data_IF_512898993353
#
_entry.id   IF_512898993353
#
_cell.length_a   1.000
_cell.length_b   1.000
_cell.length_c   1.000
_cell.angle_alpha   90.00
_cell.angle_beta   90.00
_cell.angle_gamma   90.00
#
_symmetry.space_group_name_H-M   'P 1'
#
loop_
_entity.id
_entity.type
_entity.pdbx_description
1 polymer ?
#
# COMPACT_ATOMS: atom_id res chain seq x y z
N UNK A 1 -59.15 11.38 -57.24
CA UNK A 1 -58.27 12.25 -57.44
C UNK A 1 -58.39 12.21 -55.32
N UNK A 2 -56.93 11.73 -55.15
CA UNK A 2 -56.54 12.23 -53.90
C UNK A 2 -55.27 12.98 -53.16
N UNK A 3 -55.35 13.64 -53.05
CA UNK A 3 -54.08 14.56 -51.90
C UNK A 3 -54.27 14.81 -51.00
N UNK A 4 -53.96 13.76 -50.23
CA UNK A 4 -53.76 14.09 -48.78
C UNK A 4 -52.08 14.18 -48.75
N UNK A 5 -51.63 15.08 -47.56
CA UNK A 5 -50.60 15.56 -47.07
C UNK A 5 -50.94 16.20 -45.92
N UNK A 6 -50.76 15.82 -44.73
CA UNK A 6 -51.00 16.99 -43.23
C UNK A 6 -50.04 17.68 -42.56
N UNK A 7 -50.41 18.39 -41.39
CA UNK A 7 -49.68 18.42 -40.10
C UNK A 7 -50.58 20.01 -39.87
N UNK A 8 -50.57 20.15 -38.17
CA UNK A 8 -50.35 19.43 -36.93
C UNK A 8 -50.92 20.22 -35.92
N UNK A 9 -51.12 19.56 -34.77
CA UNK A 9 -51.55 20.54 -33.32
C UNK A 9 -52.33 19.36 -32.54
N UNK A 10 -51.42 18.58 -31.59
CA UNK A 10 -51.82 17.93 -30.87
C UNK A 10 -52.03 19.20 -29.61
N UNK A 11 -53.45 19.35 -28.79
CA UNK A 11 -53.45 20.13 -27.81
C UNK A 11 -53.19 19.03 -26.55
N UNK A 12 -51.93 19.62 -25.64
CA UNK A 12 -51.71 19.08 -24.09
C UNK A 12 -52.56 20.19 -23.17
N UNK A 13 -53.64 19.05 -22.61
CA UNK A 13 -54.11 19.69 -21.14
C UNK A 13 -52.51 20.01 -19.87
N UNK A 14 -52.80 21.05 -19.47
CA UNK A 14 -52.36 21.20 -18.07
C UNK A 14 -53.30 20.68 -16.90
N UNK A 15 -53.05 19.70 -16.46
CA UNK A 15 -53.37 19.57 -14.88
C UNK A 15 -52.87 20.67 -13.92
N UNK A 16 -53.56 20.99 -13.50
CA UNK A 16 -52.89 21.95 -12.12
C UNK A 16 -52.94 21.25 -11.33
N UNK A 17 -52.09 20.49 -9.99
CA UNK A 17 -52.08 19.91 -8.57
C UNK A 17 -51.14 20.71 -7.56
N UNK A 18 -51.91 21.36 -6.84
CA UNK A 18 -51.58 22.25 -5.67
C UNK A 18 -51.62 21.41 -4.77
N UNK A 19 -49.79 21.27 -4.48
CA UNK A 19 -49.34 20.13 -2.77
C UNK A 19 -48.93 21.54 -2.05
N UNK A 20 -50.39 21.78 -0.97
CA UNK A 20 -49.69 22.75 0.21
C UNK A 20 -49.05 21.86 1.02
N UNK A 21 -47.84 22.39 1.85
CA UNK A 21 -46.85 21.66 2.78
C UNK A 21 -46.47 23.10 3.91
N UNK A 22 -46.91 23.01 4.92
CA UNK A 22 -46.47 24.20 5.72
C UNK A 22 -45.08 23.92 6.39
N UNK A 23 -44.46 24.50 5.55
CA UNK A 23 -43.13 25.32 6.56
C UNK A 23 -42.13 25.61 5.23
N UNK A 24 -41.78 26.81 5.38
CA UNK A 24 -40.39 27.38 4.50
C UNK A 24 -40.60 28.20 3.10
N UNK A 25 -40.90 29.24 3.34
CA UNK A 25 -40.85 30.53 2.14
C UNK A 25 -39.50 30.43 1.33
N UNK A 26 -39.51 30.08 0.39
CA UNK A 26 -38.56 29.91 -0.91
C UNK A 26 -39.16 30.25 -2.16
N UNK A 27 -39.14 31.65 -2.38
CA UNK A 27 -39.16 32.51 -3.30
C UNK A 27 -38.50 31.87 -4.39
N UNK A 28 -38.90 30.77 -5.52
CA UNK A 28 -37.85 30.71 -7.17
C UNK A 28 -38.76 31.85 -8.12
N UNK A 29 -37.79 32.55 -8.04
CA UNK A 29 -37.53 32.94 -9.76
C UNK A 29 -37.89 31.75 -10.93
N UNK A 30 -38.56 31.77 -11.47
CA UNK A 30 -39.03 31.19 -12.68
C UNK A 30 -38.02 31.58 -13.64
N UNK A 31 -36.73 31.46 -14.11
CA UNK A 31 -36.20 31.83 -14.92
C UNK A 31 -36.45 30.78 -16.08
N UNK A 32 -36.88 30.59 -17.15
CA UNK A 32 -36.78 29.61 -18.06
C UNK A 32 -35.51 29.55 -19.02
N UNK A 33 -34.54 28.73 -18.75
CA UNK A 33 -33.53 28.40 -19.46
C UNK A 33 -33.57 27.54 -20.32
N UNK A 34 -33.84 27.63 -21.76
CA UNK A 34 -33.78 27.12 -22.66
C UNK A 34 -33.15 25.60 -22.79
N UNK A 35 -33.64 24.42 -22.70
CA UNK A 35 -32.72 23.14 -22.47
C UNK A 35 -31.62 22.94 -23.93
N UNK A 36 -30.83 22.08 -23.25
CA UNK A 36 -29.64 22.01 -24.78
C UNK A 36 -30.37 21.25 -25.58
N UNK A 37 -30.24 21.57 -26.92
CA UNK A 37 -30.36 20.85 -28.13
C UNK A 37 -29.97 19.39 -28.08
N UNK A 38 -30.05 17.97 -28.52
CA UNK A 38 -30.00 17.39 -28.45
C UNK A 38 -28.84 17.58 -30.23
N UNK A 39 -27.43 17.00 -29.86
CA UNK A 39 -26.48 17.12 -31.35
C UNK A 39 -26.82 15.36 -31.21
N UNK A 40 -27.09 15.51 -32.83
CA UNK A 40 -27.10 13.89 -32.94
C UNK A 40 -25.28 13.36 -32.96
N UNK A 41 -24.73 12.41 -32.01
CA UNK A 41 -23.51 12.16 -31.72
C UNK A 41 -23.72 11.21 -32.89
N UNK A 42 -22.60 11.35 -33.57
CA UNK A 42 -22.02 10.43 -35.10
C UNK A 42 -22.12 9.37 -34.49
N UNK A 43 -22.24 8.08 -35.00
CA UNK A 43 -22.21 6.71 -35.08
C UNK A 43 -20.74 6.56 -34.62
N UNK A 44 -20.78 5.50 -33.46
CA UNK A 44 -19.90 4.32 -33.79
C UNK A 44 -18.19 4.43 -34.39
N UNK A 45 -17.25 5.01 -33.87
CA UNK A 45 -16.24 4.08 -33.75
C UNK A 45 -15.91 3.33 -33.34
N UNK A 46 -16.79 1.57 -33.58
CA UNK A 46 -16.25 0.32 -33.12
C UNK A 46 -14.82 -0.12 -33.59
N UNK A 47 -14.08 0.32 -32.82
CA UNK A 47 -12.59 -0.34 -32.51
C UNK A 47 -13.09 -1.58 -32.16
N UNK A 48 -12.95 -2.34 -32.87
CA UNK A 48 -13.08 -4.22 -32.31
C UNK A 48 -11.96 -4.17 -31.80
N UNK A 49 -12.23 -4.06 -30.47
CA UNK A 49 -11.33 -4.86 -29.14
C UNK A 49 -11.70 -5.57 -28.08
N UNK A 50 -11.59 -6.74 -29.17
CA UNK A 50 -11.87 -8.40 -28.53
C UNK A 50 -11.26 -9.21 -28.92
N UNK A 51 -9.95 -9.43 -28.53
CA UNK A 51 -9.18 -10.52 -28.37
C UNK A 51 -8.92 -10.56 -26.67
N UNK A 52 -9.54 -10.53 -25.82
CA UNK A 52 -9.25 -10.78 -24.71
C UNK A 52 -10.45 -11.21 -24.14
N UNK A 53 -10.83 -12.36 -23.60
CA UNK A 53 -12.17 -12.34 -23.16
C UNK A 53 -12.58 -11.78 -21.61
N UNK A 54 -13.54 -11.49 -20.93
CA UNK A 54 -14.03 -10.94 -19.59
C UNK A 54 -13.21 -11.40 -18.73
N UNK A 55 -12.63 -11.23 -18.06
CA UNK A 55 -11.22 -11.53 -17.11
C UNK A 55 -11.79 -11.31 -16.02
N UNK A 56 -11.67 -11.55 -14.55
CA UNK A 56 -12.15 -11.23 -13.49
C UNK A 56 -11.51 -12.38 -12.16
N UNK A 57 -10.14 -12.43 -12.00
CA UNK A 57 -9.57 -13.00 -11.11
C UNK A 57 -8.97 -11.80 -9.74
N UNK A 58 -9.97 -12.52 -8.65
CA UNK A 58 -9.59 -11.72 -7.30
C UNK A 58 -8.45 -13.17 -6.22
N UNK A 59 -7.21 -12.83 -6.29
CA UNK A 59 -6.01 -13.45 -5.48
C UNK A 59 -6.49 -13.04 -4.31
N UNK A 60 -6.55 -14.06 -2.76
CA UNK A 60 -6.50 -13.07 -1.69
C UNK A 60 -5.32 -13.77 -1.43
N UNK A 61 -4.54 -12.98 -0.03
CA UNK A 61 -3.08 -13.25 0.57
C UNK A 61 -3.51 -14.73 0.72
N UNK A 62 -4.30 -14.97 1.89
CA UNK A 62 -3.72 -16.18 2.24
C UNK A 62 -3.65 -17.99 0.98
N UNK A 63 -4.07 -17.93 0.23
CA UNK A 63 -3.51 -18.76 -0.93
C UNK A 63 -1.88 -18.65 -1.48
N UNK A 64 -1.53 -17.33 -1.71
CA UNK A 64 -0.52 -17.00 -2.42
C UNK A 64 0.53 -17.08 -1.48
N UNK A 65 0.11 -16.27 -0.44
CA UNK A 65 1.76 -16.25 0.58
C UNK A 65 1.68 -17.37 1.84
N UNK A 66 0.97 -18.31 1.75
CA UNK A 66 1.09 -19.14 2.46
C UNK A 66 1.90 -20.59 2.01
N UNK A 67 1.64 -20.84 1.15
CA UNK A 67 2.72 -21.60 0.06
C UNK A 67 4.17 -21.46 0.26
N UNK A 68 4.39 -19.62 0.09
CA UNK A 68 5.96 -19.01 -0.21
C UNK A 68 6.25 -18.92 1.17
N UNK A 69 5.75 -18.85 2.51
CA UNK A 69 6.05 -19.10 3.70
C UNK A 69 6.31 -20.34 4.02
N UNK A 70 5.18 -21.56 3.42
CA UNK A 70 6.09 -22.92 4.11
C UNK A 70 7.53 -23.20 3.62
N UNK A 71 7.50 -23.32 2.04
CA UNK A 71 8.95 -23.01 1.77
C UNK A 71 9.97 -22.68 1.84
N UNK A 72 9.70 -21.31 2.38
CA UNK A 72 10.66 -20.14 2.77
C UNK A 72 11.06 -20.82 4.43
N UNK A 73 10.00 -21.81 5.51
CA UNK A 73 10.49 -22.36 6.51
C UNK A 73 10.97 -23.86 6.17
N UNK A 74 10.86 -24.59 4.98
CA UNK A 74 11.33 -25.70 4.49
C UNK A 74 13.09 -25.67 4.39
N UNK A 75 12.75 -24.38 3.52
CA UNK A 75 14.06 -24.06 3.12
C UNK A 75 15.38 -23.78 4.21
N UNK A 76 14.83 -22.73 5.46
CA UNK A 76 15.32 -22.56 6.78
C UNK A 76 15.66 -23.78 7.59
N UNK A 77 15.02 -25.01 7.52
CA UNK A 77 14.84 -25.74 8.31
C UNK A 77 16.06 -27.15 7.29
N UNK A 78 16.11 -26.78 6.15
CA UNK A 78 17.06 -27.51 5.25
C UNK A 78 18.22 -26.90 5.60
N UNK A 79 18.61 -25.82 5.66
CA UNK A 79 19.77 -24.92 5.47
C UNK A 79 20.28 -25.29 6.95
N UNK A 80 19.53 -25.27 8.20
CA UNK A 80 19.53 -25.65 9.40
C UNK A 80 20.61 -27.26 9.51
N UNK A 81 19.81 -28.34 8.53
CA UNK A 81 20.07 -29.58 8.92
C UNK A 81 21.50 -29.50 8.15
N UNK A 82 21.58 -29.18 6.74
CA UNK A 82 22.52 -29.06 5.50
C UNK A 82 23.97 -28.34 6.08
N UNK A 83 24.05 -27.25 6.92
CA UNK A 83 24.99 -25.95 6.68
C UNK A 83 25.16 -25.96 8.37
N UNK A 84 24.33 -27.18 9.37
CA UNK A 84 25.38 -26.86 10.72
C UNK A 84 26.66 -25.96 10.84
N UNK A 85 26.79 -24.98 11.15
CA UNK A 85 27.77 -23.93 11.34
C UNK A 85 28.29 -23.36 10.33
N UNK A 86 28.08 -22.53 9.36
CA UNK A 86 28.83 -21.19 8.82
C UNK A 86 28.15 -20.19 9.91
N UNK A 87 29.46 -19.17 9.54
CA UNK A 87 29.42 -18.18 10.33
C UNK A 87 28.42 -16.88 10.40
N UNK A 88 28.00 -17.24 8.55
CA UNK A 88 27.10 -16.30 8.48
C UNK A 88 24.87 -16.88 8.49
N UNK A 89 25.71 -18.58 8.68
CA UNK A 89 23.70 -19.14 9.08
C UNK A 89 23.77 -19.89 10.17
N UNK A 90 24.52 -19.75 11.32
CA UNK A 90 24.12 -20.37 12.40
C UNK A 90 22.75 -20.50 13.07
N UNK A 91 22.60 -21.47 14.18
CA UNK A 91 21.27 -21.18 14.65
C UNK A 91 20.53 -19.78 15.04
N UNK A 92 21.89 -19.21 15.78
CA UNK A 92 21.40 -17.46 16.59
C UNK A 92 20.42 -17.23 15.48
N UNK A 93 21.12 -17.04 14.21
CA UNK A 93 20.47 -15.87 12.79
C UNK A 93 19.21 -16.69 12.34
N UNK A 94 18.56 -17.59 12.83
CA UNK A 94 17.33 -18.56 12.26
C UNK A 94 16.43 -17.71 12.93
N UNK A 95 16.14 -17.30 14.19
CA UNK A 95 14.84 -16.52 14.84
C UNK A 95 14.89 -14.86 13.98
N UNK A 96 15.51 -14.26 13.83
CA UNK A 96 15.62 -13.21 13.03
C UNK A 96 15.43 -12.92 11.73
N UNK A 97 15.80 -14.36 10.85
CA UNK A 97 15.03 -14.39 9.67
C UNK A 97 14.00 -14.69 9.35
N UNK A 98 13.50 -15.51 10.60
CA UNK A 98 12.04 -16.26 10.75
C UNK A 98 11.22 -15.03 10.76
N UNK A 99 11.49 -13.92 12.01
CA UNK A 99 10.68 -13.01 12.40
C UNK A 99 10.68 -11.51 11.01
N UNK A 100 12.00 -11.22 10.20
CA UNK A 100 12.29 -10.78 9.04
C UNK A 100 11.43 -11.17 7.87
N UNK A 101 11.19 -12.82 7.52
CA UNK A 101 10.59 -13.23 6.66
C UNK A 101 8.86 -13.18 7.09
N UNK A 102 8.38 -13.22 8.03
CA UNK A 102 7.21 -13.77 8.21
C UNK A 102 6.95 -12.00 8.43
N UNK A 103 7.10 -10.87 8.62
CA UNK A 103 6.98 -9.36 8.46
C UNK A 103 7.23 -8.90 7.14
N UNK A 104 7.86 -9.49 6.65
CA UNK A 104 7.96 -9.42 5.17
C UNK A 104 6.90 -9.85 4.08
N UNK A 105 6.45 -10.86 4.24
CA UNK A 105 4.71 -11.64 4.47
C UNK A 105 3.84 -10.84 4.18
N UNK A 106 3.87 -10.85 5.60
CA UNK A 106 2.26 -9.76 5.95
C UNK A 106 2.47 -8.78 5.33
N UNK A 107 3.28 -7.84 5.16
CA UNK A 107 3.50 -6.44 4.75
C UNK A 107 2.99 -6.73 2.88
N UNK A 108 3.25 -7.87 2.76
CA UNK A 108 3.24 -8.23 1.32
C UNK A 108 1.67 -8.60 1.22
N UNK A 109 0.93 -9.26 2.12
CA UNK A 109 0.26 -9.57 2.04
C UNK A 109 -1.19 -8.39 2.29
N UNK A 110 -0.72 -7.53 2.73
CA UNK A 110 -2.00 -6.15 3.34
C UNK A 110 -1.55 -5.36 2.24
N UNK A 111 -0.43 -5.09 1.74
CA UNK A 111 -0.38 -4.16 0.82
C UNK A 111 -0.43 -4.60 -0.68
N UNK A 112 -0.14 -5.93 -0.93
CA UNK A 112 -1.07 -6.14 -2.47
C UNK A 112 -2.19 -7.26 -2.42
N UNK A 113 -2.85 -7.78 -1.45
CA UNK A 113 -3.93 -8.46 -1.70
C UNK A 113 -5.15 -7.95 -0.58
N UNK A 114 -6.23 -8.10 -1.44
CA UNK A 114 -6.73 -8.77 -3.02
C UNK A 114 -6.30 -7.90 -3.64
N UNK A 115 -5.63 -8.76 -4.38
CA UNK A 115 -4.64 -8.64 -5.68
C UNK A 115 -6.06 -8.81 -7.24
N UNK A 116 -6.47 -8.01 -7.53
CA UNK A 116 -7.14 -8.17 -9.07
C UNK A 116 -6.67 -8.31 -10.33
N UNK A 117 -7.11 -9.08 -11.09
CA UNK A 117 -6.33 -9.14 -12.52
C UNK A 117 -7.99 -8.90 -13.65
N UNK A 118 -7.98 -8.11 -14.09
CA UNK A 118 -9.29 -7.07 -14.94
C UNK A 118 -9.16 -6.80 -16.19
N UNK A 119 -9.79 -7.84 -16.72
CA UNK A 119 -9.54 -7.66 -18.34
C UNK A 119 -11.01 -7.44 -19.01
N UNK A 120 -11.48 -6.84 -19.95
CA UNK A 120 -12.65 -6.43 -20.83
C UNK A 120 -13.72 -6.12 -20.43
N UNK A 121 -15.23 -6.46 -20.02
CA UNK A 121 -16.11 -5.44 -19.48
C UNK A 121 -15.96 -5.36 -17.90
N UNK A 122 -15.56 -6.10 -17.74
CA UNK A 122 -15.15 -5.63 -16.34
C UNK A 122 -13.57 -4.98 -15.62
N UNK A 123 -12.98 -4.74 -16.50
CA UNK A 123 -11.88 -3.74 -16.32
C UNK A 123 -12.77 -2.53 -15.77
N UNK A 124 -11.94 -2.05 -15.25
CA UNK A 124 -12.14 -0.41 -14.62
C UNK A 124 -11.86 0.38 -16.02
N UNK A 125 -13.13 1.02 -16.20
CA UNK A 125 -12.87 2.13 -17.46
C UNK A 125 -11.77 3.45 -16.69
N UNK A 126 -11.64 3.42 -15.51
CA UNK A 126 -10.56 4.71 -15.31
C UNK A 126 -9.38 4.12 -15.34
N UNK A 127 -8.72 5.51 -16.68
CA UNK A 127 -7.46 5.24 -16.71
C UNK A 127 -6.37 5.39 -15.03
N UNK A 128 -5.40 4.70 -15.67
CA UNK A 128 -4.23 4.06 -14.56
C UNK A 128 -3.75 5.71 -14.09
N UNK A 129 -3.91 6.73 -14.81
CA UNK A 129 -3.25 7.79 -13.96
C UNK A 129 -4.24 8.11 -12.92
N UNK A 130 -5.52 8.29 -12.96
CA UNK A 130 -6.42 8.42 -11.87
C UNK A 130 -6.32 7.72 -10.96
N UNK A 131 -5.28 6.76 -10.77
CA UNK A 131 -6.17 6.02 -9.79
C UNK A 131 -4.24 6.29 -8.53
N UNK A 132 -3.65 7.13 -9.27
CA UNK A 132 -2.67 7.54 -8.35
C UNK A 132 -2.81 9.42 -7.32
N UNK A 133 -2.76 9.13 -6.27
CA UNK A 133 -2.85 10.52 -5.38
C UNK A 133 -1.22 11.59 -5.46
N UNK A 134 -1.38 12.18 -6.06
CA UNK A 134 -0.07 13.02 -6.22
C UNK A 134 -0.25 13.90 -5.20
N UNK A 135 -1.57 14.50 -4.58
CA UNK A 135 -0.68 15.49 -3.57
C UNK A 135 -0.37 15.57 -2.07
N UNK A 136 0.86 15.57 -2.00
CA UNK A 136 1.30 15.72 -0.34
C UNK A 136 0.73 16.40 0.58
N UNK A 137 0.19 15.85 1.88
CA UNK A 137 -0.13 16.27 3.15
C UNK A 137 -1.89 16.87 2.81
N UNK A 138 -2.89 17.44 1.79
CA UNK A 138 -3.50 17.73 1.63
C UNK A 138 -4.80 16.77 1.50
N UNK A 139 -4.21 15.65 1.27
CA UNK A 139 -5.15 14.86 0.62
C UNK A 139 -4.97 13.49 1.69
N UNK A 140 -3.72 13.48 2.43
CA UNK A 140 -3.73 12.70 3.86
C UNK A 140 -4.99 12.20 3.93
N UNK A 141 -5.24 11.12 4.15
CA UNK A 141 -6.36 10.51 5.15
C UNK A 141 -5.27 9.87 6.06
N UNK A 142 -6.18 10.49 7.40
CA UNK A 142 -5.49 9.94 8.61
C UNK A 142 -5.27 8.12 9.18
N UNK A 143 -6.48 7.72 9.04
CA UNK A 143 -6.57 6.01 9.45
C UNK A 143 -5.90 5.28 8.45
N UNK A 144 -5.65 5.44 7.20
CA UNK A 144 -4.58 5.03 6.41
C UNK A 144 -3.38 5.37 7.00
N UNK A 145 -2.68 6.68 7.08
CA UNK A 145 -1.81 7.19 7.30
C UNK A 145 -0.97 6.38 8.73
N UNK A 146 -2.03 6.45 9.90
CA UNK A 146 -1.72 5.27 11.20
C UNK A 146 -1.72 4.05 10.90
N UNK A 147 -2.14 3.40 10.21
CA UNK A 147 -2.15 2.23 9.41
C UNK A 147 -0.66 1.72 9.23
N UNK A 148 -0.38 3.04 7.61
CA UNK A 148 1.12 2.64 7.25
C UNK A 148 1.75 2.62 8.17
N UNK A 149 1.91 3.60 9.01
CA UNK A 149 2.89 3.85 10.30
C UNK A 149 3.55 2.81 11.05
N UNK A 150 2.10 2.23 11.64
CA UNK A 150 2.29 1.04 12.55
C UNK A 150 2.67 -0.30 12.08
N UNK A 151 2.38 0.01 10.44
CA UNK A 151 3.24 -1.42 9.38
C UNK A 151 4.57 -1.11 9.48
N UNK A 152 5.06 -0.24 8.95
CA UNK A 152 6.55 0.42 9.20
C UNK A 152 7.24 0.11 10.34
N UNK A 153 6.74 0.52 11.55
CA UNK A 153 8.32 0.31 12.74
C UNK A 153 8.05 -0.89 12.94
N UNK A 154 7.77 -1.58 12.39
CA UNK A 154 8.42 -3.45 12.95
C UNK A 154 9.68 -3.45 12.14
N UNK A 155 9.35 -2.83 10.55
CA UNK A 155 10.53 -2.34 9.87
C UNK A 155 11.49 -1.91 10.21
N UNK A 156 11.38 -0.65 10.86
CA UNK A 156 12.50 0.02 11.98
C UNK A 156 13.61 -0.31 12.66
N UNK A 157 12.68 -0.92 13.43
CA UNK A 157 13.01 -2.48 14.85
C UNK A 157 14.20 -2.94 14.34
N UNK A 158 13.71 -3.90 12.86
CA UNK A 158 14.51 -4.95 12.18
C UNK A 158 15.83 -4.47 11.68
N UNK A 159 15.92 -3.08 10.96
CA UNK A 159 16.76 -2.66 10.31
C UNK A 159 18.23 -2.90 11.24
N UNK A 160 18.78 -2.77 12.27
CA UNK A 160 19.79 -2.82 13.02
C UNK A 160 20.20 -4.13 13.34
N UNK A 161 19.51 -5.09 13.04
CA UNK A 161 19.22 -6.48 12.91
C UNK A 161 19.82 -7.29 12.15
N UNK A 162 19.45 -6.73 11.04
CA UNK A 162 19.30 -7.30 9.49
C UNK A 162 20.46 -6.99 8.45
N UNK A 163 21.02 -5.07 8.75
CA UNK A 163 21.62 -4.55 7.87
C UNK A 163 22.44 -3.72 8.13
N UNK A 164 23.98 -3.70 8.33
CA UNK A 164 25.20 -3.52 8.96
C UNK A 164 25.31 -2.17 8.19
N UNK A 165 24.08 -1.39 7.41
CA UNK A 165 24.32 0.18 7.17
C UNK A 165 23.74 0.57 7.22
N UNK A 166 22.79 0.30 8.26
CA UNK A 166 21.43 1.48 8.65
C UNK A 166 22.13 1.91 10.31
N UNK A 167 23.19 2.74 10.15
CA UNK A 167 23.64 2.85 11.46
C UNK A 167 23.31 4.71 11.75
N UNK A 168 22.27 5.02 11.56
CA UNK A 168 21.60 6.88 11.52
C UNK A 168 20.22 6.64 10.98
N UNK A 169 19.50 7.38 11.91
CA UNK A 169 17.84 7.66 11.89
C UNK A 169 17.78 8.61 10.34
N UNK A 170 18.41 8.85 10.13
CA UNK A 170 18.55 9.28 8.84
C UNK A 170 18.58 8.16 7.50
N UNK A 171 19.33 7.25 7.39
CA UNK A 171 19.62 6.30 7.15
C UNK A 171 18.47 5.41 7.22
N UNK A 172 18.14 5.37 8.15
CA UNK A 172 16.73 4.71 8.30
C UNK A 172 15.25 5.16 8.01
N UNK A 173 15.69 6.47 7.55
CA UNK A 173 13.85 7.12 7.00
C UNK A 173 14.46 7.08 5.32
N UNK A 174 15.38 7.02 4.71
CA UNK A 174 16.14 6.52 3.88
C UNK A 174 15.38 5.24 3.23
N UNK A 175 16.06 4.46 4.04
CA UNK A 175 15.45 2.89 3.72
C UNK A 175 14.19 2.62 3.83
N UNK A 176 13.49 3.21 4.76
CA UNK A 176 11.52 3.39 5.21
C UNK A 176 10.87 3.97 3.69
N UNK A 177 11.71 5.59 3.00
CA UNK A 177 11.01 5.77 2.01
C UNK A 177 11.59 5.16 0.57
N UNK A 178 12.71 4.57 0.62
CA UNK A 178 13.23 3.47 -0.82
C UNK A 178 11.99 1.88 -0.18
N UNK A 179 11.89 1.59 0.63
CA UNK A 179 10.49 0.20 1.13
C UNK A 179 9.68 1.02 0.39
N UNK A 180 9.26 1.73 1.02
CA UNK A 180 7.69 2.31 0.95
C UNK A 180 7.79 2.82 -0.77
N UNK A 181 8.34 3.34 -1.45
CA UNK A 181 8.79 3.49 -2.83
C UNK A 181 8.33 2.60 -3.45
N UNK A 182 9.41 1.51 -3.14
CA UNK A 182 9.12 0.06 -4.02
C UNK A 182 7.43 -0.80 -3.86
N UNK A 183 6.74 -0.54 -2.78
CA UNK A 183 5.53 -0.70 -2.82
C UNK A 183 4.40 0.19 -3.53
N UNK A 184 4.93 1.54 -3.59
CA UNK A 184 4.08 2.07 -4.69
C UNK A 184 4.18 1.79 -5.82
N UNK A 185 5.39 1.98 -6.28
CA UNK A 185 5.49 1.42 -7.85
C UNK A 185 4.97 0.22 -8.10
N UNK A 186 5.30 -1.16 -7.45
CA UNK A 186 4.68 -2.31 -7.33
C UNK A 186 3.29 -2.28 -7.56
N UNK A 187 2.23 -1.51 -7.08
CA UNK A 187 1.13 -1.16 -6.93
C UNK A 187 0.64 -0.27 -8.60
N UNK A 188 1.60 0.38 -9.06
CA UNK A 188 1.68 1.38 -10.27
C UNK A 188 1.47 0.20 -11.36
N UNK A 189 2.50 -0.79 -11.28
CA UNK A 189 2.59 -1.48 -11.72
C UNK A 189 1.49 -2.33 -12.03
N UNK A 190 0.91 -3.06 -10.53
CA UNK A 190 -0.54 -3.81 -10.82
C UNK A 190 -1.45 -3.10 -11.28
N UNK A 191 -1.61 -2.07 -11.32
CA UNK A 191 -2.92 -0.81 -12.14
C UNK A 191 -2.25 -1.01 -13.79
N UNK A 192 -1.21 -0.60 -14.02
CA UNK A 192 -1.00 -0.51 -15.40
C UNK A 192 -0.57 -2.37 -16.31
N UNK A 193 -0.67 -2.94 -15.08
CA UNK A 193 -0.23 -4.19 -16.26
C UNK A 193 -1.83 -5.14 -15.77
N UNK A 194 -2.40 -5.27 -14.81
CA UNK A 194 -3.54 -6.39 -14.61
C UNK A 194 -4.91 -5.53 -14.48
N UNK A 195 -4.59 -3.85 -14.36
CA UNK A 195 -6.10 -3.19 -14.46
C UNK A 195 -6.42 -3.32 -12.74
N UNK A 196 -5.45 -3.64 -11.97
CA UNK A 196 -5.68 -3.71 -10.09
C UNK A 196 -6.30 -1.93 -9.76
N UNK A 197 -7.29 -2.39 -9.01
CA UNK A 197 -7.97 -1.00 -8.36
C UNK A 197 -7.40 -0.44 -7.65
N UNK A 198 -5.89 -0.81 -6.84
CA UNK A 198 -5.50 -0.59 -6.03
C UNK A 198 -4.59 0.48 -6.71
N UNK A 199 -4.75 1.90 -6.11
CA UNK A 199 -4.20 2.93 -6.22
C UNK A 199 -2.87 3.17 -5.59
N UNK A 200 -1.67 3.93 -5.81
CA UNK A 200 -1.00 4.35 -5.22
C UNK A 200 -1.49 5.68 -4.78
N UNK A 201 -0.72 6.14 -3.59
CA UNK A 201 -0.50 7.62 -2.83
C UNK A 201 0.76 7.83 -2.21
N UNK A 202 0.98 9.22 -2.46
CA UNK A 202 2.59 10.26 -2.42
C UNK A 202 2.46 10.11 -0.54
N UNK A 203 1.11 10.05 0.25
CA UNK A 203 1.08 9.89 1.59
C UNK A 203 1.74 8.85 1.85
N UNK A 204 1.61 7.96 1.07
CA UNK A 204 1.74 6.46 1.83
C UNK A 204 3.74 6.49 2.35
N UNK A 205 3.75 7.09 0.50
CA UNK A 205 5.40 7.06 1.10
C UNK A 205 6.14 7.79 2.42
N UNK A 206 5.54 9.20 2.53
CA UNK A 206 5.73 9.29 3.52
C UNK A 206 5.42 8.74 5.19
N UNK A 207 4.02 8.78 5.11
CA UNK A 207 3.91 7.88 6.68
C UNK A 207 5.02 6.37 6.96
N UNK A 208 4.91 5.91 5.84
CA UNK A 208 5.43 4.36 6.10
C UNK A 208 6.88 4.99 6.20
N UNK A 209 7.93 6.10 5.79
CA UNK A 209 9.07 6.68 5.82
C UNK A 209 9.09 6.85 7.35
N UNK A 210 8.17 7.66 7.67
CA UNK A 210 7.71 8.09 9.11
C UNK A 210 7.79 6.93 10.49
N UNK A 211 7.03 6.01 10.20
CA UNK A 211 7.22 4.60 10.70
C UNK A 211 8.23 3.84 10.87
N UNK A 212 9.13 3.76 9.73
CA UNK A 212 10.37 3.43 9.99
C UNK A 212 11.30 4.16 10.97
N UNK A 213 11.38 5.95 10.82
CA UNK A 213 12.32 6.23 11.50
C UNK A 213 11.83 6.52 13.13
N UNK A 214 10.25 6.01 13.03
CA UNK A 214 9.89 5.99 14.69
C UNK A 214 10.27 4.36 15.36
N UNK A 215 9.70 3.56 14.31
CA UNK A 215 10.76 2.40 14.82
C UNK A 215 12.23 1.96 15.31
N UNK A 216 13.08 2.98 14.26
CA UNK A 216 14.48 2.77 14.82
C UNK A 216 14.74 3.74 15.72
N UNK A 217 14.35 4.74 15.82
CA UNK A 217 14.68 5.44 16.87
C UNK A 217 14.21 5.04 18.56
N UNK A 218 13.08 4.19 18.13
CA UNK A 218 12.88 3.26 19.14
C UNK A 218 13.60 2.37 19.85
N UNK A 219 13.90 1.50 19.08
CA UNK A 219 15.35 0.41 19.22
C UNK A 219 16.20 0.67 19.63
N UNK A 220 17.17 2.31 19.04
CA UNK A 220 18.06 2.59 19.51
C UNK A 220 18.18 3.30 20.64
N UNK A 221 16.70 3.89 21.22
CA UNK A 221 16.21 4.08 22.81
C UNK A 221 16.75 2.80 23.56
N UNK A 222 16.31 1.48 23.29
CA UNK A 222 16.08 0.53 24.17
C UNK A 222 17.57 0.01 24.05
N UNK A 223 18.42 -0.06 22.89
CA UNK A 223 19.84 -0.56 22.88
C UNK A 223 20.53 0.36 23.58
N UNK A 224 20.39 1.66 24.42
CA UNK A 224 20.99 2.37 25.24
C UNK A 224 21.00 1.77 26.53
N UNK A 225 20.42 0.73 27.05
CA UNK A 225 19.74 0.42 28.01
C UNK A 225 20.94 -1.03 28.07
N UNK A 226 22.04 -1.51 29.21
CA UNK A 226 22.85 -2.37 29.09
C UNK A 226 21.91 -3.61 28.77
N UNK A 227 21.25 -4.04 30.25
CA UNK A 227 20.79 -5.04 29.77
C UNK A 227 20.00 -5.89 28.38
N UNK A 228 19.14 -5.13 27.69
CA UNK A 228 18.49 -5.00 26.49
C UNK A 228 19.77 -5.42 25.43
N UNK A 229 20.72 -4.61 25.64
CA UNK A 229 21.91 -5.08 24.35
C UNK A 229 22.31 -6.41 24.50
N UNK A 230 22.97 -6.83 24.97
CA UNK A 230 23.61 -7.77 25.61
C UNK A 230 22.92 -9.47 25.29
N UNK A 231 21.48 -9.34 25.14
CA UNK A 231 20.64 -10.32 24.61
C UNK A 231 20.46 -10.11 23.16
N UNK A 232 19.93 -8.54 22.79
CA UNK A 232 20.03 -8.68 21.50
C UNK A 232 20.80 -8.86 20.66
N UNK A 233 22.30 -8.66 20.92
CA UNK A 233 23.44 -8.72 20.23
C UNK A 233 23.61 -9.99 19.62
N UNK A 234 23.23 -11.02 20.86
CA UNK A 234 23.50 -12.66 20.51
C UNK A 234 21.96 -12.94 19.34
N UNK A 235 21.43 -12.34 19.17
CA UNK A 235 20.12 -12.43 18.18
C UNK A 235 20.47 -11.74 16.41
N UNK A 236 21.44 -10.77 16.64
CA UNK A 236 21.70 -10.12 15.38
C UNK A 236 22.21 -10.75 14.41
N UNK A 237 22.44 -10.48 13.25
CA UNK A 237 23.05 -11.27 12.06
C UNK A 237 24.80 -10.58 11.88
N UNK A 238 25.48 -11.83 11.38
CA UNK A 238 26.79 -11.02 12.01
C UNK A 238 26.96 -10.28 10.95
N UNK A 239 26.59 -9.78 9.89
CA UNK A 239 27.28 -8.72 9.28
C UNK A 239 26.13 -7.19 9.70
N UNK A 240 25.44 -7.40 10.47
CA UNK A 240 24.47 -6.52 11.36
C UNK A 240 25.29 -5.65 12.63
N UNK A 241 24.72 -3.89 12.07
CA UNK A 241 25.54 -3.25 13.08
C UNK A 241 25.51 -3.86 14.57
N UNK A 242 24.13 -4.40 14.83
CA UNK A 242 24.77 -4.38 16.62
C UNK A 242 25.65 -5.70 16.53
N UNK A 243 25.92 -6.28 15.33
CA UNK A 243 26.95 -7.03 15.74
C UNK A 243 28.46 -6.99 15.96
N UNK A 244 28.72 -5.67 14.72
CA UNK A 244 30.19 -4.86 14.67
C UNK A 244 30.14 -3.76 15.82
N UNK A 245 29.19 -3.55 16.83
CA UNK A 245 29.38 -2.52 17.97
C UNK A 245 30.09 -3.12 18.69
N UNK A 246 31.50 -2.85 19.02
CA UNK A 246 32.13 -3.57 20.53
C UNK A 246 31.30 -3.62 21.63
N UNK A 247 31.38 -5.04 22.47
CA UNK A 247 31.19 -4.59 23.99
C UNK A 247 31.57 -3.54 24.61
N UNK A 248 31.03 -2.18 24.95
CA UNK A 248 31.65 -1.69 25.71
C UNK A 248 32.40 -2.26 27.32
N UNK A 249 33.12 -2.24 27.39
CA UNK A 249 33.44 -2.77 28.72
C UNK A 249 32.73 -1.68 29.66
N UNK A 250 32.15 -1.69 30.93
CA UNK A 250 31.65 -1.35 31.63
C UNK A 250 32.63 -0.48 32.22
N UNK A 251 33.11 0.69 32.00
CA UNK A 251 34.44 1.69 32.63
C UNK A 251 34.33 0.80 34.31
N UNK A 252 34.68 0.50 34.77
CA UNK A 252 34.98 -0.11 36.47
C UNK A 252 35.88 0.69 36.70
N UNK A 253 35.40 2.03 37.08
CA UNK A 253 36.18 2.73 37.77
C UNK A 253 37.44 2.66 38.81
N UNK A 254 38.16 2.76 37.61
CA UNK A 254 39.58 2.41 38.44
C UNK A 254 40.16 4.32 38.67
N UNK A 255 39.57 4.62 39.82
CA UNK A 255 40.31 5.64 40.35
C UNK A 255 41.41 5.06 41.16
N UNK A 256 42.58 6.22 40.27
CA UNK A 256 44.06 6.07 40.89
C UNK A 256 43.95 6.77 41.75
N UNK A 257 44.13 6.13 43.20
CA UNK A 257 44.94 6.75 44.25
C UNK A 257 46.40 6.76 44.75
#
# INVERSE_FOLDING_TARGET
MAQDLPFGGSRRRCRSGIVVSVHAVHISAITCIPGPHRARQPAAHLRRKTIMGDINYRLEALPVCTPLVVLFFGFLVLRAIRNGSGPQWGWRSIPIRTVTATYIAGVAGVTFFPFQIAYGKLADDMAWYNQINWIPVLTLDVPTAVLNVIMTVPLGVLLPFVSGKVTSPRRALAYGAAFSLAIEVAQILGCVLFNNYRGADVNDVLTNALGCLLGYSLIQLTLKLSFPRDVFSRLALPDSVLAREPHSPTRVNTIAV
#
